data_IF_917539395287
#
_entry.id   IF_917539395287
#
_cell.length_a   1.000
_cell.length_b   1.000
_cell.length_c   1.000
_cell.angle_alpha   90.00
_cell.angle_beta   90.00
_cell.angle_gamma   90.00
#
_symmetry.space_group_name_H-M   'P 1'
#
loop_
_entity.id
_entity.type
_entity.pdbx_description
1 polymer ?
#
# COMPACT_ATOMS: atom_id res chain seq x y z
N UNK A 1 -6.50 -21.10 -13.52
CA UNK A 1 -7.69 -21.90 -13.39
C UNK A 1 -7.20 -23.00 -12.44
N UNK A 2 -7.99 -23.63 -11.80
CA UNK A 2 -7.76 -24.87 -11.06
C UNK A 2 -9.15 -25.46 -11.46
N UNK A 3 -9.02 -26.73 -11.93
CA UNK A 3 -10.13 -27.76 -11.88
C UNK A 3 -9.74 -29.25 -11.53
N UNK A 4 -10.70 -29.82 -11.25
CA UNK A 4 -10.79 -31.98 -11.46
C UNK A 4 -11.33 -32.02 -12.44
N UNK A 5 -11.33 -31.73 -13.96
CA UNK A 5 -11.65 -32.07 -15.08
C UNK A 5 -10.74 -31.91 -15.59
N UNK A 6 -10.57 -33.38 -17.20
CA UNK A 6 -9.89 -33.26 -17.99
C UNK A 6 -9.01 -32.29 -18.93
N UNK A 7 -7.86 -32.66 -18.87
CA UNK A 7 -6.83 -31.74 -19.35
C UNK A 7 -7.59 -30.93 -20.80
N UNK A 8 -8.14 -31.68 -21.75
CA UNK A 8 -8.99 -31.25 -22.75
C UNK A 8 -10.24 -30.46 -22.70
N UNK A 9 -11.21 -30.89 -21.74
CA UNK A 9 -11.96 -29.78 -21.52
C UNK A 9 -11.48 -28.53 -20.97
N UNK A 10 -10.72 -28.60 -19.26
CA UNK A 10 -9.66 -27.39 -19.00
C UNK A 10 -9.16 -26.64 -20.24
N UNK A 11 -8.70 -27.25 -21.39
CA UNK A 11 -8.00 -26.47 -22.44
C UNK A 11 -9.03 -25.72 -23.17
N UNK A 12 -10.36 -26.25 -23.04
CA UNK A 12 -11.69 -25.50 -24.39
C UNK A 12 -11.72 -24.85 -23.06
N UNK A 13 -12.21 -24.95 -22.14
CA UNK A 13 -12.73 -23.79 -21.13
C UNK A 13 -12.08 -22.05 -21.10
N UNK A 14 -10.48 -22.85 -20.76
CA UNK A 14 -9.46 -21.70 -20.65
C UNK A 14 -9.72 -20.96 -21.80
N UNK A 15 -9.42 -21.73 -22.78
CA UNK A 15 -9.54 -20.87 -24.44
C UNK A 15 -10.63 -20.07 -24.39
N UNK A 16 -11.65 -20.31 -23.82
CA UNK A 16 -12.99 -19.73 -24.22
C UNK A 16 -13.44 -18.12 -22.91
N UNK A 17 -12.03 -18.34 -21.90
CA UNK A 17 -11.81 -17.79 -21.11
C UNK A 17 -11.11 -16.50 -21.57
N UNK A 18 -10.11 -16.89 -22.72
CA UNK A 18 -8.75 -15.77 -23.28
C UNK A 18 -7.53 -16.16 -22.37
N UNK A 19 -7.38 -17.53 -21.18
CA UNK A 19 -6.23 -17.67 -20.80
C UNK A 19 -4.92 -18.33 -21.71
N UNK A 20 -4.17 -17.57 -21.35
CA UNK A 20 -2.87 -17.99 -22.20
C UNK A 20 -1.88 -18.60 -21.53
N UNK A 21 -1.52 -19.98 -21.51
CA UNK A 21 -0.36 -20.58 -20.77
C UNK A 21 -0.75 -21.60 -20.71
N UNK A 22 0.28 -22.35 -20.10
CA UNK A 22 0.01 -24.06 -20.08
C UNK A 22 -1.27 -24.93 -19.76
N UNK A 23 -1.71 -25.49 -20.01
CA UNK A 23 -2.67 -26.58 -19.49
C UNK A 23 -1.33 -27.44 -18.57
N UNK A 24 -1.46 -27.57 -17.50
CA UNK A 24 -0.74 -29.13 -16.83
C UNK A 24 -1.40 -29.75 -15.68
N UNK A 25 -0.69 -30.75 -15.32
CA UNK A 25 -1.38 -30.97 -14.58
C UNK A 25 -0.51 -31.70 -13.04
N UNK A 26 -0.88 -31.98 -11.72
CA UNK A 26 -0.24 -32.08 -10.83
C UNK A 26 1.32 -32.96 -10.66
N UNK A 27 0.98 -33.96 -11.41
CA UNK A 27 1.99 -34.85 -12.05
C UNK A 27 3.37 -34.19 -12.21
N UNK A 28 2.89 -33.18 -13.12
CA UNK A 28 3.76 -32.48 -14.17
C UNK A 28 4.15 -31.49 -12.81
N UNK A 29 3.52 -30.75 -12.47
CA UNK A 29 4.09 -30.06 -11.45
C UNK A 29 5.00 -30.65 -10.11
N UNK A 30 4.64 -31.74 -9.88
CA UNK A 30 5.84 -32.57 -8.97
C UNK A 30 6.81 -33.37 -9.34
N UNK A 31 7.41 -32.93 -11.04
CA UNK A 31 8.43 -33.70 -11.59
C UNK A 31 8.60 -32.13 -11.92
N UNK A 32 8.57 -31.12 -12.17
CA UNK A 32 8.97 -30.07 -12.69
C UNK A 32 8.59 -28.57 -11.97
N UNK A 33 8.83 -28.51 -10.62
CA UNK A 33 8.14 -27.61 -9.71
C UNK A 33 8.08 -25.98 -10.65
N UNK A 34 9.37 -25.77 -11.27
CA UNK A 34 9.59 -24.37 -12.02
C UNK A 34 8.34 -23.98 -13.17
N UNK A 35 7.70 -24.98 -13.55
CA UNK A 35 6.65 -24.97 -14.80
C UNK A 35 5.38 -24.29 -13.83
N UNK A 36 5.09 -24.12 -13.41
CA UNK A 36 4.14 -24.03 -12.07
C UNK A 36 3.93 -22.20 -12.81
N UNK A 37 4.83 -21.53 -12.88
CA UNK A 37 5.34 -20.16 -13.39
C UNK A 37 4.39 -19.82 -14.80
N UNK A 38 4.49 -21.42 -16.05
CA UNK A 38 4.10 -21.06 -17.14
C UNK A 38 2.74 -21.90 -17.48
N UNK A 39 2.61 -22.10 -16.13
CA UNK A 39 0.88 -22.82 -16.17
C UNK A 39 -0.56 -21.58 -16.24
N UNK A 40 -1.44 -21.79 -17.23
CA UNK A 40 -2.56 -21.03 -16.81
C UNK A 40 -3.80 -21.89 -16.07
N UNK A 41 -3.29 -23.36 -16.16
CA UNK A 41 -4.21 -23.95 -15.74
C UNK A 41 -3.70 -25.16 -15.06
N UNK A 42 -4.41 -25.40 -14.05
CA UNK A 42 -4.23 -27.19 -13.35
C UNK A 42 -5.13 -27.55 -14.18
N UNK A 43 -5.17 -29.40 -14.50
CA UNK A 43 -6.64 -29.83 -14.83
C UNK A 43 -6.21 -30.87 -13.97
N UNK A 44 -7.42 -31.64 -13.82
CA UNK A 44 -7.09 -33.07 -13.08
C UNK A 44 -6.56 -33.00 -11.68
N UNK A 45 -7.33 -31.70 -11.01
CA UNK A 45 -6.54 -31.23 -9.63
C UNK A 45 -7.42 -32.07 -8.24
N UNK A 46 -6.90 -33.07 -7.60
CA UNK A 46 -7.27 -33.68 -6.57
C UNK A 46 -7.40 -32.24 -5.21
N UNK A 47 -8.03 -32.29 -4.33
CA UNK A 47 -7.98 -31.78 -2.89
C UNK A 47 -6.23 -31.63 -2.43
N UNK A 48 -5.91 -32.79 -2.37
CA UNK A 48 -4.84 -32.82 -2.18
C UNK A 48 -3.49 -31.76 -2.47
N UNK A 49 -4.10 -31.90 -4.07
CA UNK A 49 -2.94 -30.94 -5.03
C UNK A 49 -2.94 -29.78 -4.90
N UNK A 50 -4.11 -29.15 -4.76
CA UNK A 50 -4.46 -27.92 -4.74
C UNK A 50 -3.68 -26.79 -3.69
N UNK A 51 -3.06 -27.76 -2.07
CA UNK A 51 -1.93 -27.19 -1.03
C UNK A 51 -0.55 -27.08 -2.02
N UNK A 52 -0.04 -28.21 -2.90
CA UNK A 52 1.24 -28.30 -3.59
C UNK A 52 1.42 -27.03 -4.40
N UNK A 53 0.15 -27.08 -4.96
CA UNK A 53 0.26 -25.46 -5.92
C UNK A 53 0.43 -24.35 -5.81
N UNK A 54 -0.60 -24.05 -4.64
CA UNK A 54 -0.23 -22.76 -3.83
C UNK A 54 0.94 -22.93 -3.31
N UNK A 55 1.95 -23.84 -2.87
CA UNK A 55 3.07 -23.66 -2.08
C UNK A 55 4.00 -23.68 -3.31
N UNK A 56 3.89 -24.17 -4.38
CA UNK A 56 4.65 -24.20 -5.61
C UNK A 56 4.74 -22.70 -5.71
N UNK A 57 3.65 -22.00 -6.51
CA UNK A 57 3.84 -20.66 -6.32
C UNK A 57 4.45 -19.59 -5.62
N UNK A 58 3.88 -19.65 -4.63
CA UNK A 58 4.49 -18.68 -3.30
C UNK A 58 6.07 -19.26 -3.26
N UNK A 59 6.72 -20.81 -3.02
CA UNK A 59 8.07 -20.90 -3.39
C UNK A 59 8.80 -20.02 -4.76
N UNK A 60 8.37 -19.89 -5.41
CA UNK A 60 8.45 -19.01 -6.54
C UNK A 60 8.59 -17.65 -6.82
N UNK A 61 7.91 -17.06 -5.33
CA UNK A 61 7.92 -15.48 -4.47
C UNK A 61 6.38 -14.70 -5.19
N UNK A 62 5.73 -15.68 -5.60
CA UNK A 62 4.33 -15.34 -5.64
C UNK A 62 3.85 -14.95 -4.63
N UNK A 63 2.95 -14.10 -4.40
CA UNK A 63 1.42 -13.97 -3.62
C UNK A 63 0.45 -14.14 -4.01
N UNK A 64 -0.18 -15.37 -3.64
CA UNK A 64 -0.99 -16.06 -3.82
C UNK A 64 -2.80 -16.21 -2.90
N UNK A 65 -3.55 -15.83 -4.14
CA UNK A 65 -5.02 -15.70 -3.71
C UNK A 65 -5.56 -16.98 -4.14
N UNK A 66 -6.40 -17.45 -3.26
CA UNK A 66 -7.29 -18.81 -3.72
C UNK A 66 -8.45 -18.30 -3.12
N UNK A 67 -9.25 -18.90 -4.56
CA UNK A 67 -10.75 -19.25 -4.49
C UNK A 67 -11.52 -20.46 -4.07
N UNK A 68 -11.93 -21.18 -3.34
CA UNK A 68 -12.72 -22.07 -2.77
C UNK A 68 -13.99 -22.17 -2.62
N UNK A 69 -14.71 -23.48 -2.60
CA UNK A 69 -16.03 -23.17 -2.12
C UNK A 69 -16.63 -24.59 -1.27
N UNK A 70 -15.75 -25.33 -1.12
CA UNK A 70 -15.62 -27.20 -0.10
C UNK A 70 -14.90 -26.97 0.92
N UNK A 71 -15.17 -28.24 1.63
CA UNK A 71 -14.31 -28.61 2.75
C UNK A 71 -13.28 -28.54 2.55
N UNK A 72 -12.66 -29.56 1.38
CA UNK A 72 -11.70 -30.26 0.91
C UNK A 72 -10.52 -28.63 0.13
N UNK A 73 -11.05 -27.77 -0.04
CA UNK A 73 -10.02 -26.36 -0.46
C UNK A 73 -9.98 -25.62 0.93
N UNK A 74 -10.08 -25.87 2.43
CA UNK A 74 -10.08 -25.02 3.38
C UNK A 74 -8.82 -25.19 3.65
N UNK A 75 -7.70 -26.16 3.57
CA UNK A 75 -6.82 -26.01 3.93
C UNK A 75 -5.89 -25.25 3.06
N UNK A 76 -5.94 -24.96 1.68
CA UNK A 76 -5.56 -24.68 0.82
C UNK A 76 -5.64 -23.03 0.47
N UNK A 77 -6.82 -22.99 1.10
CA UNK A 77 -7.37 -21.53 1.48
C UNK A 77 -7.05 -20.67 2.93
N UNK A 78 -6.34 -21.53 3.52
CA UNK A 78 -5.52 -21.25 4.83
C UNK A 78 -3.81 -20.88 4.34
N UNK A 79 -3.62 -21.73 3.34
CA UNK A 79 -2.26 -22.06 3.37
C UNK A 79 -2.15 -20.80 2.09
N UNK A 80 -2.51 -20.04 1.13
CA UNK A 80 -2.90 -19.18 0.48
C UNK A 80 -2.44 -17.59 1.26
N UNK A 81 -1.75 -16.72 0.73
CA UNK A 81 -1.78 -15.36 1.53
C UNK A 81 -3.31 -14.58 1.75
N UNK A 82 -3.99 -15.21 0.43
CA UNK A 82 -5.24 -14.73 0.55
C UNK A 82 -6.28 -15.80 0.34
N UNK A 83 -7.02 -16.54 1.12
CA UNK A 83 -8.21 -17.37 0.91
C UNK A 83 -9.25 -16.74 0.84
N UNK A 84 -10.29 -17.07 -0.79
CA UNK A 84 -11.41 -16.20 -0.57
C UNK A 84 -12.49 -17.19 -1.01
N UNK A 85 -13.60 -17.35 0.09
CA UNK A 85 -14.71 -18.13 -0.45
C UNK A 85 -15.76 -17.30 -1.03
N UNK A 86 -16.72 -18.06 -1.48
CA UNK A 86 -18.37 -17.40 -1.71
C UNK A 86 -19.56 -17.54 -1.21
N UNK A 87 -20.48 -17.14 -1.42
CA UNK A 87 -21.06 -17.06 -0.18
C UNK A 87 -22.01 -17.59 -0.29
N UNK A 88 -21.98 -19.43 -1.31
CA UNK A 88 -22.61 -20.29 -1.09
C UNK A 88 -21.52 -21.88 -0.97
N UNK A 89 -20.38 -21.10 -0.54
CA UNK A 89 -19.35 -22.37 0.32
C UNK A 89 -19.94 -22.49 1.49
N UNK A 90 -19.41 -23.73 1.57
CA UNK A 90 -19.77 -24.78 3.33
C UNK A 90 -19.01 -23.61 4.18
N UNK A 91 -19.55 -23.60 5.27
CA UNK A 91 -19.10 -22.78 6.38
C UNK A 91 -17.58 -23.23 7.03
N UNK A 92 -17.10 -24.78 6.37
CA UNK A 92 -15.58 -25.06 7.02
C UNK A 92 -14.72 -24.02 6.25
N UNK A 93 -14.95 -23.92 4.76
CA UNK A 93 -14.64 -22.75 3.64
C UNK A 93 -14.70 -21.76 4.12
N UNK A 94 -15.68 -20.74 4.43
CA UNK A 94 -15.78 -19.63 4.87
C UNK A 94 -14.92 -19.18 6.47
N UNK A 95 -14.61 -20.17 6.79
CA UNK A 95 -13.69 -20.13 8.21
C UNK A 95 -12.40 -20.07 8.52
N UNK A 96 -12.05 -20.20 6.96
CA UNK A 96 -10.77 -20.60 6.60
C UNK A 96 -10.20 -19.47 5.17
N UNK A 97 -11.30 -18.44 5.19
CA UNK A 97 -11.19 -18.03 4.13
C UNK A 97 -10.82 -16.73 4.77
N UNK A 98 -9.75 -15.59 3.98
CA UNK A 98 -9.63 -13.98 4.42
C UNK A 98 -10.90 -13.32 4.04
N UNK A 99 -11.44 -13.75 3.13
CA UNK A 99 -12.21 -12.90 2.53
C UNK A 99 -14.10 -13.92 2.07
N UNK A 100 -14.85 -13.25 2.21
CA UNK A 100 -16.34 -13.88 1.70
C UNK A 100 -16.46 -12.88 0.70
N UNK A 101 -16.57 -13.61 -0.77
CA UNK A 101 -17.61 -12.83 -1.82
C UNK A 101 -19.30 -13.02 -1.39
N UNK A 102 -19.69 -11.91 -1.13
CA UNK A 102 -21.18 -11.70 -1.17
C UNK A 102 -21.93 -12.04 -2.27
N UNK A 103 -21.63 -12.06 -3.58
CA UNK A 103 -22.02 -12.40 -5.15
C UNK A 103 -21.18 -13.68 -5.56
N UNK A 104 -22.03 -14.37 -6.40
CA UNK A 104 -21.46 -15.05 -6.89
C UNK A 104 -20.61 -14.76 -8.29
N UNK A 105 -19.36 -15.43 -8.38
CA UNK A 105 -18.27 -14.45 -9.82
C UNK A 105 -17.09 -14.42 -9.37
N UNK A 106 -16.07 -13.98 -9.93
CA UNK A 106 -14.56 -13.46 -10.21
C UNK A 106 -14.68 -11.88 -9.82
N UNK A 107 -15.80 -11.06 -10.61
CA UNK A 107 -16.21 -9.62 -10.73
C UNK A 107 -15.12 -9.24 -8.82
N UNK A 108 -16.14 -9.64 -8.14
CA UNK A 108 -16.16 -9.06 -6.42
C UNK A 108 -14.62 -9.66 -6.26
N UNK A 109 -13.94 -10.58 -6.67
CA UNK A 109 -12.30 -9.96 -6.64
C UNK A 109 -11.78 -9.06 -7.56
N UNK A 110 -12.14 -8.97 -8.59
CA UNK A 110 -11.22 -7.89 -9.76
C UNK A 110 -11.09 -6.75 -8.70
N UNK A 111 -12.55 -6.57 -8.06
CA UNK A 111 -13.07 -5.29 -7.71
C UNK A 111 -12.31 -5.21 -5.88
N UNK A 112 -12.00 -6.14 -5.25
CA UNK A 112 -10.99 -6.19 -4.45
C UNK A 112 -10.40 -5.99 -4.47
N UNK A 113 -9.55 -6.44 -5.48
CA UNK A 113 -7.76 -6.22 -6.47
C UNK A 113 -7.64 -4.57 -6.09
N UNK A 114 -8.67 -4.30 -6.88
CA UNK A 114 -8.82 -2.76 -7.18
C UNK A 114 -8.52 -1.70 -6.00
N UNK A 115 -9.74 -2.07 -5.33
CA UNK A 115 -9.73 -1.08 -3.84
C UNK A 115 -8.36 -1.24 -3.16
N UNK A 116 -7.69 -2.72 -3.05
CA UNK A 116 -6.82 -2.65 -2.49
C UNK A 116 -5.88 -1.96 -3.35
N UNK A 117 -5.42 -1.98 -4.08
CA UNK A 117 -4.54 -1.12 -4.88
C UNK A 117 -4.50 0.71 -4.39
N UNK A 118 -5.98 1.06 -4.29
CA UNK A 118 -6.23 2.19 -3.68
C UNK A 118 -5.56 2.46 -2.80
N UNK A 119 -5.83 1.67 -1.11
CA UNK A 119 -6.22 1.57 -0.01
C UNK A 119 -4.51 1.70 0.27
N UNK A 120 -3.66 0.99 -0.80
CA UNK A 120 -1.99 0.61 -0.48
C UNK A 120 -1.63 2.19 -1.25
N UNK A 121 -2.23 2.84 -1.97
CA UNK A 121 -1.60 4.14 -2.56
C UNK A 121 -1.58 5.28 -1.35
N UNK A 122 -3.43 5.06 -1.11
CA UNK A 122 -3.47 5.71 -0.12
C UNK A 122 -2.51 5.75 1.22
N UNK A 123 -2.15 4.56 1.94
CA UNK A 123 -1.07 3.77 2.66
C UNK A 123 0.07 4.83 2.46
N UNK A 124 0.56 4.43 1.41
CA UNK A 124 2.00 4.64 1.13
C UNK A 124 1.85 6.21 0.95
N UNK A 125 1.57 6.95 0.73
CA UNK A 125 1.03 8.42 0.57
C UNK A 125 1.20 9.39 2.27
N UNK A 126 0.51 8.70 2.92
CA UNK A 126 0.34 8.72 4.22
C UNK A 126 1.72 8.74 5.33
N UNK A 127 2.62 7.24 4.35
CA UNK A 127 3.75 6.91 5.53
C UNK A 127 4.92 7.74 4.57
N UNK A 128 5.20 8.13 3.83
CA UNK A 128 5.90 8.91 2.94
C UNK A 128 5.28 10.33 3.78
N UNK A 129 4.65 11.18 3.97
CA UNK A 129 4.33 12.34 4.39
C UNK A 129 4.28 12.38 6.04
N UNK A 130 4.34 11.22 6.54
CA UNK A 130 4.62 11.65 8.07
C UNK A 130 5.78 11.06 7.86
N UNK A 131 6.85 10.69 7.30
CA UNK A 131 8.48 10.39 7.88
C UNK A 131 8.87 11.86 7.11
N UNK A 132 8.59 12.64 6.19
CA UNK A 132 9.02 13.39 5.42
C UNK A 132 8.78 14.45 7.07
N UNK A 133 7.42 14.70 7.24
CA UNK A 133 7.22 15.46 8.58
C UNK A 133 7.96 15.72 9.59
N UNK A 134 8.12 14.39 9.91
CA UNK A 134 8.98 13.87 10.75
C UNK A 134 10.91 14.43 11.14
N UNK A 135 11.28 13.81 9.58
CA UNK A 135 12.08 14.91 9.62
C UNK A 135 12.66 15.83 9.47
N UNK A 136 11.59 16.70 8.87
CA UNK A 136 11.75 18.20 9.15
C UNK A 136 11.26 18.74 10.39
N UNK A 137 11.04 18.25 11.86
CA UNK A 137 10.45 18.70 12.80
C UNK A 137 11.69 18.30 13.63
N UNK A 138 11.88 17.21 13.21
CA UNK A 138 13.55 16.75 14.25
C UNK A 138 14.35 17.68 13.85
N UNK A 139 14.51 17.77 12.41
CA UNK A 139 16.53 18.53 12.09
C UNK A 139 16.17 19.71 12.09
N UNK A 140 14.73 20.84 11.76
CA UNK A 140 14.71 22.44 11.99
C UNK A 140 14.67 22.05 13.54
N UNK A 141 13.80 21.76 14.43
CA UNK A 141 13.97 22.20 15.87
C UNK A 141 15.07 21.94 16.54
N UNK A 142 15.99 20.74 15.96
CA UNK A 142 17.03 20.43 16.75
C UNK A 142 18.45 21.62 15.80
N UNK A 143 18.37 21.67 15.37
CA UNK A 143 19.43 23.19 14.49
C UNK A 143 19.22 24.06 14.34
N UNK A 144 18.17 24.70 15.34
CA UNK A 144 17.42 25.99 15.72
C UNK A 144 18.33 25.87 17.14
N UNK A 145 17.93 25.02 18.02
CA UNK A 145 18.26 24.71 19.37
C UNK A 145 20.11 24.93 19.24
N UNK A 146 20.57 24.47 18.08
CA UNK A 146 22.13 24.52 18.64
C UNK A 146 22.68 25.36 18.46
N UNK A 147 22.04 26.43 17.57
CA UNK A 147 22.23 27.65 16.88
C UNK A 147 22.12 28.87 18.13
N UNK A 148 20.55 28.68 18.69
CA UNK A 148 20.49 29.69 19.56
C UNK A 148 20.74 29.38 21.24
N UNK A 149 20.80 27.91 21.27
CA UNK A 149 20.53 27.42 23.03
C UNK A 149 19.45 27.33 23.34
N UNK A 150 18.25 27.69 22.63
CA UNK A 150 16.67 27.83 23.16
C UNK A 150 15.63 27.25 22.02
N UNK A 151 14.82 26.43 22.27
CA UNK A 151 13.28 26.33 22.50
C UNK A 151 12.28 26.83 21.41
N UNK A 152 12.40 26.31 20.25
CA UNK A 152 11.97 27.15 19.30
C UNK A 152 10.13 26.49 19.27
N UNK A 153 9.95 25.73 19.96
CA UNK A 153 8.45 24.74 20.13
C UNK A 153 8.68 24.64 21.35
N UNK A 154 7.87 25.54 21.91
CA UNK A 154 7.11 25.38 23.49
C UNK A 154 6.12 23.77 23.67
N UNK A 155 6.19 23.19 24.52
CA UNK A 155 5.22 22.17 24.84
C UNK A 155 3.74 22.44 23.96
N UNK A 156 3.60 23.17 24.36
CA UNK A 156 2.22 24.07 23.24
C UNK A 156 1.68 23.69 22.27
N UNK A 157 3.05 24.88 21.32
CA UNK A 157 2.99 24.64 20.10
C UNK A 157 3.49 23.22 19.73
N UNK A 158 4.03 22.37 20.23
CA UNK A 158 4.52 21.14 19.92
C UNK A 158 3.21 20.41 19.82
N UNK A 159 2.23 20.06 20.87
CA UNK A 159 0.97 19.93 20.77
C UNK A 159 -0.19 20.12 20.15
N UNK A 160 -0.44 21.78 19.31
CA UNK A 160 -1.44 22.34 18.59
C UNK A 160 -0.47 22.07 17.23
N UNK A 161 0.89 21.63 16.90
CA UNK A 161 1.37 21.56 15.78
C UNK A 161 0.90 20.29 15.46
N UNK A 162 0.72 18.79 16.38
CA UNK A 162 0.38 17.71 16.50
C UNK A 162 -1.20 17.28 15.54
N UNK A 163 -2.02 18.63 16.30
CA UNK A 163 -3.53 18.52 16.20
C UNK A 163 -3.26 19.21 14.27
N UNK A 164 -2.76 20.19 14.33
CA UNK A 164 -2.78 20.74 13.03
C UNK A 164 -2.44 20.22 11.76
N UNK A 165 -1.56 19.11 12.24
CA UNK A 165 -0.99 18.20 10.93
C UNK A 165 -1.57 16.69 11.21
N UNK A 166 -2.05 16.38 12.13
CA UNK A 166 -3.04 14.99 12.18
C UNK A 166 -4.51 14.92 11.63
N UNK A 167 -4.90 16.24 11.54
CA UNK A 167 -6.35 16.48 11.30
C UNK A 167 -6.44 16.36 9.84
N UNK A 168 -5.63 17.01 8.93
CA UNK A 168 -5.09 17.16 8.04
C UNK A 168 -4.67 16.19 7.03
N UNK A 169 -3.65 15.20 7.85
CA UNK A 169 -3.61 13.88 7.34
C UNK A 169 -5.20 12.68 7.01
N UNK A 170 -5.14 12.97 8.18
CA UNK A 170 -6.98 11.79 8.16
C UNK A 170 -7.48 11.96 6.37
N UNK A 171 -7.56 13.37 6.15
CA UNK A 171 -8.26 13.32 4.59
C UNK A 171 -7.50 12.73 3.58
N UNK A 172 -6.62 12.07 3.85
CA UNK A 172 -5.45 10.72 2.96
C UNK A 172 -6.39 10.07 2.81
N UNK A 173 -7.11 9.39 3.75
CA UNK A 173 -7.88 8.11 3.91
C UNK A 173 -8.88 7.58 2.96
N UNK A 174 -9.61 9.24 2.69
CA UNK A 174 -10.96 9.09 1.71
C UNK A 174 -10.53 9.88 0.36
N UNK A 175 -9.13 10.07 0.18
CA UNK A 175 -8.73 10.69 -1.06
C UNK A 175 -8.39 10.26 -2.02
N UNK A 176 -8.92 10.87 -3.44
CA UNK A 176 -9.30 10.08 -4.21
C UNK A 176 -7.30 10.20 -5.18
N UNK A 177 -6.91 8.97 -5.96
CA UNK A 177 -5.62 8.23 -5.68
C UNK A 177 -5.98 7.94 -7.03
N UNK A 178 -4.38 8.06 -7.74
CA UNK A 178 -4.25 6.99 -8.97
C UNK A 178 -4.48 5.48 -8.59
N UNK A 179 -4.67 4.92 -9.23
CA UNK A 179 -4.47 3.43 -9.66
C UNK A 179 -3.05 2.91 -9.67
N UNK A 180 -2.47 1.88 -8.59
CA UNK A 180 -1.43 1.28 -9.13
C UNK A 180 -1.50 0.09 -10.06
N UNK A 181 -1.61 0.30 -11.52
CA UNK A 181 -1.44 -1.08 -11.90
C UNK A 181 -0.73 -2.51 -11.77
N UNK A 182 0.35 -2.46 -11.10
CA UNK A 182 1.30 -3.68 -10.94
C UNK A 182 1.00 -3.76 -9.04
N UNK A 183 1.16 -4.99 -9.38
CA UNK A 183 1.45 -5.52 -7.20
C UNK A 183 3.11 -5.25 -6.73
N UNK A 184 2.88 -4.38 -5.37
CA UNK A 184 3.80 -3.19 -5.34
C UNK A 184 3.79 -4.12 -3.55
N UNK A 185 5.06 -4.27 -3.75
CA UNK A 185 5.39 -4.30 -2.10
C UNK A 185 6.28 -3.32 -1.47
N UNK A 186 5.60 -2.66 0.12
CA UNK A 186 6.77 -2.22 0.46
C UNK A 186 8.00 -2.63 0.90
N UNK A 187 9.22 -1.44 0.13
CA UNK A 187 10.13 -1.44 0.53
C UNK A 187 10.51 -0.20 1.35
N UNK A 188 10.57 -0.60 2.60
CA UNK A 188 11.34 0.55 3.86
C UNK A 188 11.96 0.87 3.47
N UNK A 189 13.46 0.35 2.90
CA UNK A 189 14.91 1.31 2.82
C UNK A 189 14.24 2.33 1.94
N UNK A 190 13.65 1.73 0.67
CA UNK A 190 13.37 3.03 -0.84
C UNK A 190 12.30 4.17 0.05
N UNK A 191 10.93 3.98 1.07
CA UNK A 191 10.47 4.99 1.31
C UNK A 191 10.74 5.57 2.54
N UNK A 192 12.03 5.26 2.93
CA UNK A 192 13.06 6.16 4.00
C UNK A 192 13.86 7.35 3.30
N UNK A 193 14.49 6.71 2.47
CA UNK A 193 15.06 6.92 1.35
C UNK A 193 14.20 8.05 0.55
N UNK A 194 13.38 7.77 -0.36
CA UNK A 194 13.00 8.81 -0.49
C UNK A 194 12.31 9.98 0.00
N UNK A 195 11.76 9.61 1.70
CA UNK A 195 11.03 10.27 2.16
C UNK A 195 12.48 11.33 2.58
N UNK A 196 13.45 11.17 2.80
CA UNK A 196 14.64 11.84 3.03
C UNK A 196 15.11 12.67 2.13
N UNK A 197 14.71 12.26 0.53
CA UNK A 197 14.77 13.57 -0.22
C UNK A 197 13.89 14.56 -0.50
N UNK A 198 12.59 13.82 -0.46
CA UNK A 198 11.61 14.77 -0.49
C UNK A 198 11.54 15.91 0.82
N UNK A 199 12.36 15.29 2.34
CA UNK A 199 12.27 16.84 3.12
C UNK A 199 13.13 17.81 2.98
N UNK A 200 14.28 17.50 2.15
CA UNK A 200 15.08 18.72 1.35
C UNK A 200 14.70 19.95 1.60
N UNK A 201 13.46 19.94 0.03
CA UNK A 201 13.12 21.45 -0.14
C UNK A 201 12.03 21.96 0.99
N UNK A 202 10.99 21.37 1.64
CA UNK A 202 10.05 21.94 2.50
C UNK A 202 11.43 22.36 3.60
N UNK A 203 12.28 21.47 4.21
CA UNK A 203 13.15 21.68 5.52
C UNK A 203 14.01 23.25 5.20
N UNK A 204 14.45 23.20 3.69
CA UNK A 204 15.12 24.58 3.30
C UNK A 204 13.98 25.82 3.45
N UNK A 205 13.06 25.51 3.29
CA UNK A 205 11.72 26.62 2.92
C UNK A 205 11.37 26.98 4.20
N UNK A 206 11.51 26.47 5.46
CA UNK A 206 11.68 26.26 6.66
C UNK A 206 12.57 27.31 7.29
N UNK A 207 13.62 27.06 6.71
CA UNK A 207 15.20 27.34 6.88
C UNK A 207 15.03 29.33 6.75
N UNK A 208 15.13 29.30 5.75
CA UNK A 208 15.03 30.34 4.87
C UNK A 208 14.20 31.67 5.31
N UNK A 209 12.59 30.92 5.59
CA UNK A 209 11.14 31.52 6.11
C UNK A 209 12.11 32.14 7.88
N UNK A 210 12.41 31.06 8.18
CA UNK A 210 13.00 31.61 9.64
C UNK A 210 14.07 32.72 9.72
N UNK A 211 15.16 32.46 8.46
CA UNK A 211 16.53 33.30 8.57
C UNK A 211 15.96 34.44 8.35
N UNK A 212 14.96 34.53 7.13
CA UNK A 212 14.23 36.21 6.83
C UNK A 212 13.80 36.64 8.18
N UNK A 213 12.76 35.97 8.71
CA UNK A 213 12.45 36.42 9.77
C UNK A 213 13.63 36.98 11.00
N UNK A 214 14.60 36.55 11.14
CA UNK A 214 15.47 36.88 11.91
C UNK A 214 16.54 37.97 11.76
N UNK A 215 17.10 37.60 10.43
CA UNK A 215 17.62 38.75 9.90
C UNK A 215 17.45 39.45 9.20
N UNK A 216 16.47 39.81 8.94
CA UNK A 216 15.97 40.85 7.80
C UNK A 216 15.14 41.73 8.38
N UNK A 217 13.64 41.04 9.29
CA UNK A 217 13.54 41.84 9.74
C UNK A 217 13.52 41.66 11.59
N UNK A 218 14.61 41.08 12.08
CA UNK A 218 14.75 41.25 13.61
C UNK A 218 13.82 41.24 14.55
N UNK A 219 13.27 40.19 14.26
CA UNK A 219 12.39 40.12 15.31
C UNK A 219 12.74 39.09 16.20
N UNK A 220 11.77 39.61 17.86
CA UNK A 220 12.34 39.21 18.90
C UNK A 220 11.93 37.58 18.96
N UNK A 221 12.57 36.75 19.64
CA UNK A 221 12.43 35.35 19.97
C UNK A 221 10.99 34.92 19.89
N UNK A 222 10.22 35.14 20.92
CA UNK A 222 8.42 34.87 20.84
C UNK A 222 8.09 35.27 19.54
N UNK A 223 7.90 36.13 18.91
CA UNK A 223 7.87 36.07 17.14
C UNK A 223 8.08 35.05 16.80
N UNK A 224 9.39 34.68 16.30
CA UNK A 224 9.95 33.58 15.78
C UNK A 224 9.89 32.44 16.12
N UNK A 225 9.46 32.23 17.10
CA UNK A 225 8.30 31.11 17.63
C UNK A 225 7.39 30.91 16.88
N UNK A 226 6.89 31.96 16.53
CA UNK A 226 4.94 32.06 16.08
C UNK A 226 5.53 31.54 14.44
N UNK A 227 6.57 32.51 14.20
CA UNK A 227 6.54 32.22 12.28
C UNK A 227 7.44 30.82 12.51
N UNK A 228 7.97 30.49 13.11
CA UNK A 228 8.58 29.03 13.24
C UNK A 228 7.31 27.82 13.00
N UNK A 229 6.20 27.79 13.93
CA UNK A 229 4.84 27.53 13.95
C UNK A 229 4.29 27.44 12.42
N UNK A 230 3.92 28.45 12.28
CA UNK A 230 2.94 28.78 11.04
C UNK A 230 3.75 28.69 9.83
N UNK A 231 4.97 28.34 9.67
CA UNK A 231 5.77 27.82 8.67
C UNK A 231 5.97 26.16 8.43
N UNK A 232 6.19 25.41 9.83
CA UNK A 232 6.30 24.06 9.88
C UNK A 232 4.79 23.48 10.03
N UNK A 233 3.89 24.46 9.74
CA UNK A 233 2.27 24.29 9.91
C UNK A 233 2.06 24.36 8.22
N UNK A 234 2.46 25.14 7.32
CA UNK A 234 2.41 25.83 6.11
C UNK A 234 2.89 24.51 5.42
N UNK A 235 4.24 24.46 5.52
CA UNK A 235 5.13 23.41 4.65
C UNK A 235 4.75 22.57 4.63
N UNK A 236 4.40 21.77 5.89
CA UNK A 236 3.70 20.68 6.38
C UNK A 236 2.34 20.29 5.15
N UNK A 237 1.54 21.46 5.20
CA UNK A 237 0.34 21.38 4.21
C UNK A 237 0.73 20.57 3.13
N UNK A 238 1.75 21.85 2.50
CA UNK A 238 1.78 21.68 1.39
C UNK A 238 2.74 20.72 0.46
N UNK A 239 3.71 20.06 1.23
CA UNK A 239 4.21 19.09 1.38
C UNK A 239 2.88 17.86 0.96
N UNK A 240 2.22 17.67 2.11
CA UNK A 240 0.78 16.80 1.72
C UNK A 240 0.00 16.94 0.34
N UNK A 241 -0.15 17.95 0.02
CA UNK A 241 -0.49 18.28 -0.91
C UNK A 241 -0.07 17.55 -2.48
N UNK A 242 1.52 17.82 -2.60
CA UNK A 242 2.73 17.71 -3.32
C UNK A 242 2.75 16.25 -3.30
N UNK A 243 2.99 15.42 -2.39
CA UNK A 243 3.07 14.20 -2.41
C UNK A 243 1.88 13.50 -2.83
N UNK A 244 0.65 13.73 -2.61
CA UNK A 244 -0.80 13.31 -2.73
C UNK A 244 -0.83 13.03 -4.24
N UNK A 245 -0.23 13.94 -4.91
CA UNK A 245 -0.59 14.12 -6.78
C UNK A 245 0.34 13.09 -7.73
N UNK A 246 1.49 12.79 -6.58
CA UNK A 246 2.69 12.20 -7.15
C UNK A 246 2.73 10.74 -8.08
N UNK A 247 3.01 10.38 -9.43
CA UNK A 247 3.58 11.67 -10.10
C UNK A 247 2.73 12.19 -11.42
N UNK A 248 1.35 12.25 -11.37
CA UNK A 248 0.64 13.01 -11.99
C UNK A 248 0.35 14.34 -11.76
N UNK A 249 0.63 14.82 -10.82
CA UNK A 249 0.74 16.17 -10.14
C UNK A 249 -0.72 16.75 -9.97
N UNK A 250 -0.86 17.79 -9.95
CA UNK A 250 -2.53 18.46 -9.59
C UNK A 250 -3.81 18.47 -10.71
N UNK A 251 -3.14 16.97 -11.47
CA UNK A 251 -4.73 16.61 -12.42
C UNK A 251 -5.66 16.12 -11.59
N UNK A 252 -5.27 15.47 -10.37
CA UNK A 252 -6.28 14.72 -9.43
C UNK A 252 -6.96 15.48 -8.53
N UNK A 253 -7.97 15.66 -8.69
CA UNK A 253 -9.30 17.06 -7.89
C UNK A 253 -9.23 16.17 -6.34
N UNK A 254 -9.19 17.16 -5.03
CA UNK A 254 -9.33 16.37 -3.84
C UNK A 254 -10.42 15.78 -3.84
N UNK A 255 -10.81 14.82 -2.34
CA UNK A 255 -12.31 14.12 -2.44
C UNK A 255 -13.01 15.15 -1.37
N UNK A 256 -13.87 15.54 -1.79
CA UNK A 256 -14.99 16.25 -1.08
C UNK A 256 -14.57 16.46 0.46
#
# INVERSE_FOLDING_TARGET
MITGDGRNTARTVARELGLTGDVITPADLHADPSIALRASVFAEAFPEDKISIVKALQAAGHVVGMTGDGVNDAPALRQAEIGIAVESAVDVAKQSASFILTSPGLEGVVRMITVSREVYFRLRTWALNKIVKSIEVIIFTTGIFFITRSYILSPLFAVLLLFANDFISISIATDRTGTISRPTHWNVGRLILGSGLLAIAPLVSITITYAIAHSFFGYPFDTLRTVAYVALVYYGITTLLSLRSWPSGWSVRPSR
#
